data_IF_820851631668
#
_entry.id   IF_820851631668
#
_cell.length_a   1.000
_cell.length_b   1.000
_cell.length_c   1.000
_cell.angle_alpha   90.00
_cell.angle_beta   90.00
_cell.angle_gamma   90.00
#
_symmetry.space_group_name_H-M   'P 1'
#
loop_
_entity.id
_entity.type
_entity.pdbx_description
1 polymer ?
#
# COMPACT_ATOMS: atom_id res chain seq x y z
N UNK A 1 8.94 40.22 -42.09
CA UNK A 1 9.04 40.46 -40.49
C UNK A 1 10.10 39.82 -40.05
N UNK A 2 10.53 40.40 -39.20
CA UNK A 2 11.90 39.74 -38.18
C UNK A 2 11.41 39.51 -36.77
N UNK A 3 11.49 38.68 -36.35
CA UNK A 3 10.47 37.69 -35.22
C UNK A 3 11.86 37.06 -34.45
N UNK A 4 12.10 37.33 -33.34
CA UNK A 4 12.91 36.17 -32.18
C UNK A 4 14.35 36.12 -33.05
N UNK A 5 14.37 38.00 -33.09
CA UNK A 5 15.79 38.06 -33.76
C UNK A 5 17.16 38.38 -33.11
N UNK A 6 18.45 38.40 -33.55
CA UNK A 6 19.20 38.99 -32.66
C UNK A 6 19.77 40.09 -34.17
N UNK A 7 20.20 41.21 -34.32
CA UNK A 7 20.82 41.87 -35.09
C UNK A 7 22.02 42.98 -34.79
N UNK A 8 23.00 42.17 -34.10
CA UNK A 8 24.35 42.97 -33.53
C UNK A 8 25.32 42.87 -34.22
N UNK A 9 26.50 43.42 -34.18
CA UNK A 9 27.66 44.20 -34.65
C UNK A 9 27.61 43.19 -36.14
N UNK A 10 26.29 43.64 -36.38
CA UNK A 10 26.42 43.17 -38.63
C UNK A 10 26.75 44.78 -39.05
N UNK A 11 26.47 44.70 -40.63
CA UNK A 11 26.52 45.59 -41.23
C UNK A 11 25.98 45.13 -42.81
N UNK A 12 25.62 45.92 -43.09
CA UNK A 12 24.73 46.34 -45.01
C UNK A 12 25.49 46.50 -45.82
N UNK A 13 26.53 45.75 -46.67
CA UNK A 13 27.19 46.11 -47.50
C UNK A 13 26.99 47.51 -48.46
N UNK A 14 27.84 47.89 -48.72
CA UNK A 14 27.46 48.92 -49.78
C UNK A 14 26.62 50.20 -49.71
N UNK A 15 26.74 50.63 -48.27
CA UNK A 15 25.66 51.69 -47.66
C UNK A 15 26.46 52.16 -46.47
N UNK A 16 26.71 53.64 -46.23
CA UNK A 16 27.50 53.95 -44.92
C UNK A 16 27.55 53.05 -43.61
N UNK A 17 28.83 53.06 -43.43
CA UNK A 17 29.29 52.10 -42.66
C UNK A 17 27.85 52.39 -40.92
N UNK A 18 27.80 51.07 -40.84
CA UNK A 18 26.28 51.31 -39.64
C UNK A 18 25.25 50.90 -39.92
N UNK A 19 24.57 50.46 -40.78
CA UNK A 19 23.46 49.57 -41.05
C UNK A 19 23.44 48.46 -40.91
N UNK A 20 22.84 48.22 -40.07
CA UNK A 20 22.57 46.61 -39.62
C UNK A 20 21.25 45.77 -40.70
N UNK A 21 20.42 46.86 -41.23
CA UNK A 21 18.89 46.45 -42.37
C UNK A 21 19.33 47.58 -43.22
N UNK A 22 19.56 46.90 -44.53
CA UNK A 22 18.99 47.90 -45.79
C UNK A 22 17.89 47.42 -46.33
N UNK A 23 16.94 48.19 -46.50
CA UNK A 23 15.75 48.48 -47.29
C UNK A 23 15.46 49.03 -48.05
N UNK A 24 15.49 48.32 -49.98
CA UNK A 24 15.17 49.27 -51.40
C UNK A 24 13.68 48.98 -51.41
N UNK A 25 12.90 49.80 -51.02
CA UNK A 25 11.30 50.42 -51.84
C UNK A 25 10.11 49.27 -50.82
N UNK A 26 10.72 47.98 -49.45
CA UNK A 26 9.76 47.26 -49.02
C UNK A 26 10.03 47.81 -47.89
N UNK A 27 9.01 47.04 -46.83
CA UNK A 27 8.15 47.19 -45.46
C UNK A 27 9.01 45.81 -44.58
N UNK A 28 9.74 46.84 -43.87
CA UNK A 28 10.43 45.80 -42.45
C UNK A 28 9.67 46.06 -41.48
N UNK A 29 8.79 44.75 -40.86
CA UNK A 29 8.40 45.02 -39.12
C UNK A 29 9.69 44.07 -38.56
N UNK A 30 9.76 44.66 -37.50
CA UNK A 30 10.26 43.58 -36.39
C UNK A 30 9.56 43.70 -35.25
N UNK A 31 9.64 42.98 -34.60
CA UNK A 31 8.79 42.40 -33.23
C UNK A 31 9.56 40.92 -32.17
N UNK A 32 9.88 41.54 -30.97
CA UNK A 32 10.35 40.78 -29.57
C UNK A 32 12.18 40.78 -30.67
N UNK A 33 12.90 41.24 -31.23
CA UNK A 33 14.23 40.97 -32.26
C UNK A 33 14.68 42.39 -31.60
N UNK A 34 16.21 41.78 -31.07
CA UNK A 34 17.21 42.69 -30.20
C UNK A 34 18.08 43.55 -31.50
N UNK A 35 18.33 44.97 -31.89
CA UNK A 35 18.71 45.47 -32.17
C UNK A 35 19.61 46.81 -32.01
N UNK A 36 20.98 46.74 -32.63
CA UNK A 36 22.08 48.15 -31.91
C UNK A 36 21.24 48.96 -32.56
N UNK A 37 21.80 50.04 -31.29
CA UNK A 37 20.83 51.31 -31.61
C UNK A 37 22.07 52.31 -31.63
N UNK A 38 23.16 51.99 -32.58
CA UNK A 38 23.97 53.07 -32.98
C UNK A 38 23.31 54.18 -33.75
N UNK A 39 24.53 54.46 -34.59
CA UNK A 39 24.57 55.69 -35.84
C UNK A 39 23.76 54.91 -37.09
N UNK A 40 22.62 54.94 -37.00
CA UNK A 40 22.17 54.69 -38.86
C UNK A 40 22.13 52.91 -39.04
N UNK A 41 21.74 52.44 -37.77
CA UNK A 41 21.22 50.87 -37.90
C UNK A 41 20.44 50.41 -39.16
N UNK A 42 19.11 51.27 -39.56
CA UNK A 42 18.74 50.41 -40.42
C UNK A 42 18.33 51.48 -41.84
N UNK A 43 19.31 51.73 -42.90
CA UNK A 43 18.51 52.13 -44.01
C UNK A 43 17.52 52.02 -44.87
N UNK A 44 16.80 53.04 -45.25
CA UNK A 44 15.45 52.91 -45.54
C UNK A 44 15.22 53.91 -46.62
N UNK A 45 15.52 52.89 -48.17
CA UNK A 45 15.35 53.82 -49.87
C UNK A 45 14.15 53.44 -50.40
N UNK A 46 13.12 54.43 -50.16
CA UNK A 46 11.91 54.30 -50.74
C UNK A 46 10.84 53.36 -49.80
N UNK A 47 11.25 52.68 -48.71
CA UNK A 47 10.66 51.70 -47.63
C UNK A 47 10.26 52.23 -46.80
N UNK A 48 9.60 51.40 -46.02
CA UNK A 48 9.26 51.39 -44.39
C UNK A 48 9.58 50.93 -43.30
N UNK A 49 9.82 51.27 -42.14
CA UNK A 49 10.34 50.29 -41.29
C UNK A 49 8.97 50.25 -39.90
N UNK A 50 9.09 49.28 -39.34
CA UNK A 50 7.63 49.13 -37.86
C UNK A 50 8.66 48.83 -37.02
N UNK A 51 8.63 49.21 -35.54
CA UNK A 51 8.91 48.95 -34.46
C UNK A 51 7.46 47.97 -34.16
N UNK A 52 7.10 47.17 -33.83
CA UNK A 52 6.46 46.34 -32.68
C UNK A 52 6.60 45.97 -31.20
N UNK A 53 6.58 45.39 -30.47
CA UNK A 53 6.45 45.08 -29.23
C UNK A 53 7.86 44.29 -29.19
N UNK A 54 8.48 44.18 -28.12
CA UNK A 54 9.78 43.61 -27.57
C UNK A 54 11.07 44.13 -28.69
N UNK A 55 10.82 45.11 -28.19
CA UNK A 55 12.41 45.65 -29.60
C UNK A 55 13.41 46.14 -27.96
N UNK A 56 14.62 45.61 -28.07
CA UNK A 56 15.80 45.47 -27.08
C UNK A 56 17.01 46.25 -27.68
N UNK A 57 17.29 46.65 -27.58
CA UNK A 57 18.56 47.95 -27.62
C UNK A 57 19.81 47.54 -27.27
N UNK A 58 19.79 47.41 -25.93
CA UNK A 58 21.28 46.70 -24.90
C UNK A 58 22.18 45.26 -25.88
N UNK A 59 23.06 45.18 -25.41
CA UNK A 59 23.95 44.68 -25.98
C UNK A 59 23.48 42.83 -25.74
N UNK A 60 23.49 42.06 -26.58
CA UNK A 60 23.00 40.49 -26.45
C UNK A 60 23.61 39.92 -25.17
N UNK A 61 25.28 40.28 -25.22
CA UNK A 61 25.74 39.66 -24.25
C UNK A 61 25.95 38.02 -24.55
N UNK A 62 26.49 38.03 -25.44
CA UNK A 62 27.48 36.38 -26.36
C UNK A 62 28.99 35.67 -25.86
N UNK A 63 28.77 34.65 -25.91
CA UNK A 63 30.10 34.06 -25.36
C UNK A 63 31.62 34.94 -25.71
N UNK A 64 31.27 34.28 -27.19
CA UNK A 64 32.74 35.21 -27.78
C UNK A 64 31.78 35.45 -29.44
N UNK A 65 31.44 36.66 -29.76
CA UNK A 65 30.61 36.85 -31.32
C UNK A 65 32.21 37.03 -31.69
N UNK A 66 32.01 36.78 -33.31
CA UNK A 66 33.18 37.41 -34.20
C UNK A 66 32.88 38.73 -34.97
N UNK A 67 33.44 39.20 -35.69
CA UNK A 67 33.20 40.66 -36.26
C UNK A 67 32.32 40.48 -37.53
N UNK A 68 31.29 40.78 -37.98
CA UNK A 68 31.01 40.74 -39.04
C UNK A 68 31.54 40.78 -40.74
N UNK A 69 32.90 41.68 -40.31
CA UNK A 69 33.99 41.86 -42.00
C UNK A 69 34.00 40.00 -41.78
N UNK A 70 34.14 39.31 -40.95
CA UNK A 70 34.70 38.03 -40.95
C UNK A 70 33.88 37.18 -41.50
N UNK A 71 32.43 37.62 -41.97
CA UNK A 71 31.60 36.51 -42.45
C UNK A 71 31.56 36.41 -44.16
N UNK A 72 31.19 35.54 -44.79
CA UNK A 72 30.79 34.26 -43.91
C UNK A 72 31.14 33.36 -43.46
N UNK A 73 31.17 32.73 -41.80
CA UNK A 73 32.19 31.43 -41.21
C UNK A 73 31.15 31.09 -40.33
N UNK A 74 31.87 29.48 -40.19
CA UNK A 74 31.01 29.06 -38.79
C UNK A 74 31.65 28.95 -37.65
N UNK A 75 32.93 29.65 -37.42
CA UNK A 75 33.17 30.72 -36.37
C UNK A 75 32.76 31.17 -35.65
N UNK A 76 32.63 31.57 -34.21
CA UNK A 76 31.98 32.32 -33.43
C UNK A 76 31.08 31.42 -31.89
N UNK A 77 31.16 32.45 -30.81
CA UNK A 77 30.31 31.44 -30.35
C UNK A 77 29.23 32.40 -30.02
N UNK A 78 27.77 32.67 -30.49
CA UNK A 78 26.82 33.14 -30.46
C UNK A 78 25.45 32.93 -28.90
N UNK A 79 26.27 31.89 -28.32
CA UNK A 79 25.12 31.46 -27.19
C UNK A 79 25.27 32.87 -26.15
N UNK A 80 23.97 32.97 -25.61
CA UNK A 80 23.95 33.64 -24.56
C UNK A 80 24.13 33.11 -23.19
N UNK A 81 24.86 34.44 -22.76
CA UNK A 81 25.67 34.28 -21.06
C UNK A 81 24.50 34.91 -20.83
N UNK A 82 24.74 34.62 -19.23
CA UNK A 82 23.79 34.68 -17.92
C UNK A 82 23.44 35.96 -17.89
N UNK A 83 22.33 37.06 -18.14
CA UNK A 83 22.13 38.02 -17.81
C UNK A 83 21.88 38.82 -19.20
N UNK A 84 21.72 38.04 -20.19
CA UNK A 84 21.36 38.69 -21.57
C UNK A 84 20.14 39.20 -20.79
N UNK A 85 19.92 40.02 -22.24
CA UNK A 85 18.46 40.64 -22.35
C UNK A 85 18.23 40.07 -23.59
N UNK A 86 18.64 38.92 -24.14
CA UNK A 86 17.69 38.08 -25.46
C UNK A 86 17.19 36.99 -24.64
N UNK A 87 17.34 36.27 -23.11
CA UNK A 87 17.00 35.38 -22.50
C UNK A 87 15.21 35.92 -22.38
N UNK A 88 14.72 34.73 -22.47
CA UNK A 88 12.98 34.92 -21.99
C UNK A 88 12.62 36.02 -22.82
N UNK A 89 13.05 36.41 -23.87
CA UNK A 89 12.51 37.79 -24.26
C UNK A 89 11.83 37.87 -25.88
N UNK A 90 11.26 36.68 -26.17
CA UNK A 90 10.85 35.97 -27.71
C UNK A 90 9.69 36.05 -27.53
N UNK A 91 8.81 35.96 -28.58
CA UNK A 91 7.38 35.54 -29.28
C UNK A 91 7.68 33.80 -29.27
N UNK A 92 6.78 33.24 -28.52
CA UNK A 92 6.28 31.82 -28.40
C UNK A 92 5.82 31.28 -29.92
N UNK A 93 4.77 32.14 -29.99
CA UNK A 93 3.93 31.82 -31.25
C UNK A 93 4.85 31.95 -32.59
N UNK A 94 5.75 33.05 -32.61
CA UNK A 94 6.68 32.13 -33.90
C UNK A 94 7.61 31.48 -34.05
N UNK A 95 7.37 30.80 -33.35
CA UNK A 95 8.66 29.38 -33.24
C UNK A 95 8.18 28.53 -34.33
N UNK A 96 8.83 28.22 -35.36
CA UNK A 96 8.58 27.34 -36.01
C UNK A 96 9.35 25.93 -35.51
N UNK A 97 10.36 26.12 -34.89
CA UNK A 97 11.01 24.58 -34.97
C UNK A 97 11.26 24.16 -33.33
N UNK A 98 11.28 22.92 -32.99
CA UNK A 98 11.31 22.63 -32.01
C UNK A 98 12.75 22.20 -31.24
N UNK A 99 13.77 22.38 -31.60
CA UNK A 99 15.38 22.76 -31.29
C UNK A 99 15.79 24.15 -31.44
N UNK A 100 16.45 24.28 -30.96
CA UNK A 100 17.77 25.40 -30.84
C UNK A 100 18.94 25.21 -31.74
N UNK A 101 19.75 25.18 -32.55
CA UNK A 101 20.94 24.87 -33.12
C UNK A 101 22.08 23.82 -32.17
N UNK A 102 21.81 24.27 -31.07
CA UNK A 102 22.33 23.08 -30.29
C UNK A 102 21.66 21.79 -30.05
N UNK A 103 20.52 21.48 -30.65
CA UNK A 103 19.60 20.47 -30.58
C UNK A 103 18.83 20.45 -29.12
N UNK A 104 19.22 21.66 -28.28
CA UNK A 104 18.19 21.58 -27.23
C UNK A 104 16.57 21.77 -27.27
N UNK A 105 15.51 21.96 -26.62
CA UNK A 105 14.77 22.11 -27.30
C UNK A 105 14.33 24.05 -26.93
N UNK A 106 13.47 24.52 -27.93
CA UNK A 106 13.42 25.78 -28.62
C UNK A 106 13.28 26.48 -27.77
N UNK A 107 12.07 25.94 -26.72
CA UNK A 107 11.11 26.91 -25.63
C UNK A 107 11.70 26.39 -24.45
N UNK A 108 12.73 26.95 -23.45
CA UNK A 108 13.25 26.46 -22.50
C UNK A 108 12.93 27.44 -21.14
N UNK A 109 12.70 27.16 -20.11
CA UNK A 109 12.04 28.47 -19.33
C UNK A 109 10.82 29.10 -19.32
N UNK A 110 9.62 28.94 -20.18
CA UNK A 110 8.44 29.18 -20.54
C UNK A 110 8.39 30.32 -21.84
N UNK A 111 9.44 30.71 -22.19
CA UNK A 111 9.45 31.99 -23.26
C UNK A 111 10.89 31.19 -23.86
N UNK A 112 10.67 31.82 -25.62
CA UNK A 112 12.08 31.63 -26.60
C UNK A 112 12.97 32.44 -26.23
N UNK A 113 14.54 32.30 -26.10
CA UNK A 113 14.94 33.13 -26.24
C UNK A 113 15.01 34.03 -27.29
N UNK A 114 15.63 35.03 -27.86
CA UNK A 114 16.48 35.74 -28.93
C UNK A 114 16.87 35.53 -29.60
N UNK A 115 17.15 34.45 -30.62
CA UNK A 115 18.41 34.75 -31.87
C UNK A 115 18.13 33.01 -31.89
N UNK A 116 19.89 32.71 -32.06
CA UNK A 116 19.63 30.70 -32.31
C UNK A 116 19.84 29.65 -31.78
N UNK A 117 19.91 30.21 -30.50
CA UNK A 117 20.49 29.40 -29.26
C UNK A 117 19.15 30.11 -28.10
N UNK A 118 19.32 28.52 -27.14
CA UNK A 118 18.47 28.78 -26.14
C UNK A 118 19.60 29.58 -24.98
N UNK A 119 19.57 30.10 -24.12
CA UNK A 119 19.87 30.06 -22.54
C UNK A 119 19.58 28.56 -21.82
N UNK A 120 20.74 27.67 -22.02
CA UNK A 120 20.33 26.76 -21.47
C UNK A 120 20.54 26.14 -19.57
N UNK A 121 19.19 26.18 -19.09
CA UNK A 121 19.29 25.88 -17.20
C UNK A 121 19.42 24.59 -16.86
N UNK A 122 20.01 24.54 -16.04
CA UNK A 122 19.81 23.36 -14.97
C UNK A 122 18.47 22.99 -14.36
N UNK A 123 18.27 21.35 -14.93
CA UNK A 123 16.78 21.43 -14.23
C UNK A 123 16.78 20.08 -13.31
N UNK A 124 17.06 20.28 -11.77
CA UNK A 124 17.20 19.71 -11.32
C UNK A 124 16.17 19.02 -10.92
N UNK A 125 16.36 17.48 -10.44
CA UNK A 125 14.57 16.49 -9.90
C UNK A 125 14.77 15.97 -8.75
N UNK A 126 13.98 15.27 -8.09
CA UNK A 126 13.97 14.45 -6.87
C UNK A 126 12.95 13.81 -6.76
N UNK A 127 12.87 12.08 -6.64
CA UNK A 127 12.22 11.40 -6.34
C UNK A 127 12.56 11.02 -5.02
N UNK A 128 11.31 10.21 -4.61
CA UNK A 128 11.20 9.86 -3.00
C UNK A 128 10.10 8.08 -3.07
N UNK A 129 11.05 7.43 -2.36
CA UNK A 129 10.44 6.32 -2.24
C UNK A 129 10.41 5.87 -1.06
N UNK A 130 9.69 4.81 -1.18
CA UNK A 130 9.56 3.96 0.77
C UNK A 130 9.17 2.40 0.52
N UNK A 131 10.22 1.69 1.44
CA UNK A 131 10.07 0.21 1.37
C UNK A 131 10.09 -0.09 3.04
N UNK A 132 9.19 -0.95 3.18
CA UNK A 132 8.13 -1.48 2.95
C UNK A 132 7.13 -0.45 2.29
N UNK A 133 5.98 -0.31 1.79
CA UNK A 133 4.86 0.65 1.66
C UNK A 133 3.58 0.16 2.53
N UNK A 134 3.82 -1.02 3.68
CA UNK A 134 2.85 -1.15 4.59
C UNK A 134 3.60 -2.21 5.38
N UNK A 135 3.69 -1.88 6.60
CA UNK A 135 4.14 -2.23 7.85
C UNK A 135 3.56 -1.48 9.09
N UNK A 136 3.81 -2.84 10.29
CA UNK A 136 3.61 -2.62 11.57
C UNK A 136 4.09 -1.73 11.99
N UNK A 137 3.58 -1.27 13.52
CA UNK A 137 4.30 -0.53 14.36
C UNK A 137 5.73 -1.05 15.03
N UNK A 138 6.75 -0.62 14.93
CA UNK A 138 7.98 -0.93 15.31
C UNK A 138 8.63 -1.83 14.34
N UNK A 139 8.53 -1.53 13.02
CA UNK A 139 9.10 -2.08 11.74
C UNK A 139 9.85 -1.28 11.15
N UNK A 140 11.04 -1.76 10.71
CA UNK A 140 12.56 -0.83 9.98
C UNK A 140 11.57 -0.43 8.51
N UNK A 141 11.88 0.95 8.06
CA UNK A 141 11.61 1.29 6.94
C UNK A 141 12.63 2.07 6.32
N UNK A 142 12.33 1.72 5.08
CA UNK A 142 14.11 2.51 4.12
C UNK A 142 13.16 3.92 3.08
N UNK A 143 13.55 4.67 2.98
CA UNK A 143 13.55 5.60 2.02
C UNK A 143 14.60 5.60 1.45
N UNK A 144 14.53 6.05 -0.16
CA UNK A 144 15.25 6.17 -1.18
C UNK A 144 14.41 7.38 -1.46
N UNK A 145 15.95 8.41 -1.75
CA UNK A 145 15.71 9.63 -2.16
C UNK A 145 16.50 9.55 -3.62
N UNK A 146 16.06 9.45 -4.85
CA UNK A 146 17.23 9.59 -6.00
C UNK A 146 16.47 10.84 -6.94
N UNK A 147 18.16 11.43 -6.94
CA UNK A 147 18.19 12.70 -7.80
C UNK A 147 18.80 12.85 -8.87
N UNK A 148 19.21 13.98 -9.69
CA UNK A 148 19.32 13.73 -10.73
C UNK A 148 19.69 15.54 -11.25
N UNK A 149 20.49 15.77 -12.49
CA UNK A 149 20.36 17.59 -13.69
C UNK A 149 19.55 16.30 -14.83
N UNK A 150 18.59 17.03 -15.31
CA UNK A 150 17.92 16.63 -16.52
C UNK A 150 17.98 17.87 -17.42
N UNK A 151 18.77 19.10 -17.01
CA UNK A 151 18.47 19.93 -17.57
C UNK A 151 19.96 20.36 -18.40
N UNK A 152 19.65 21.58 -19.47
CA UNK A 152 21.29 21.19 -20.63
C UNK A 152 22.34 22.65 -20.09
N UNK A 153 22.40 22.83 -18.74
CA UNK A 153 23.87 23.38 -17.92
C UNK A 153 23.90 22.43 -16.52
N UNK A 154 25.22 22.73 -16.29
CA UNK A 154 25.76 22.14 -14.96
C UNK A 154 24.43 22.78 -14.06
N UNK A 155 24.19 22.02 -13.18
CA UNK A 155 23.63 22.41 -11.64
C UNK A 155 24.63 22.90 -10.94
N UNK A 156 23.97 23.67 -10.22
CA UNK A 156 25.40 24.66 -8.98
C UNK A 156 24.56 24.87 -7.75
N UNK A 157 25.71 24.89 -6.57
CA UNK A 157 24.57 25.19 -5.13
C UNK A 157 24.04 24.03 -4.99
N UNK A 158 23.68 22.68 -5.22
CA UNK A 158 22.21 21.91 -5.35
C UNK A 158 22.24 21.03 -3.97
N UNK A 159 21.22 21.68 -2.98
CA UNK A 159 20.64 21.63 -1.85
C UNK A 159 19.88 19.90 -1.82
N UNK A 160 19.75 19.21 -1.27
CA UNK A 160 18.35 17.95 -0.94
C UNK A 160 18.76 18.35 0.37
N UNK A 161 17.32 18.22 0.78
CA UNK A 161 16.93 17.75 2.06
C UNK A 161 15.72 17.46 2.70
N UNK A 162 15.54 16.60 4.00
CA UNK A 162 14.10 15.94 4.24
C UNK A 162 14.34 16.03 5.47
N UNK A 163 13.19 16.51 6.30
CA UNK A 163 12.61 16.11 7.10
C UNK A 163 11.67 15.28 7.98
N UNK A 164 12.09 14.08 8.02
CA UNK A 164 11.44 12.68 8.32
C UNK A 164 10.73 13.58 9.59
N UNK A 165 9.49 12.68 9.56
CA UNK A 165 8.50 12.51 10.59
C UNK A 165 8.68 12.42 11.76
N UNK A 166 7.88 12.54 12.89
CA UNK A 166 7.97 11.88 13.96
C UNK A 166 7.28 10.22 14.58
N UNK A 167 6.83 9.87 13.33
CA UNK A 167 5.85 8.61 13.26
C UNK A 167 7.26 7.61 12.67
N UNK A 168 8.53 8.24 12.31
CA UNK A 168 10.16 7.29 11.99
C UNK A 168 11.03 7.72 13.17
N UNK A 169 10.87 6.71 14.16
CA UNK A 169 12.09 6.65 15.36
C UNK A 169 13.60 6.68 14.57
N UNK A 170 14.78 6.98 15.80
CA UNK A 170 16.48 6.79 15.06
C UNK A 170 16.49 6.68 13.61
N UNK A 171 16.17 7.91 12.29
CA UNK A 171 16.21 7.99 11.49
C UNK A 171 17.84 8.42 11.16
N UNK A 172 18.07 7.75 10.05
CA UNK A 172 19.34 7.22 10.18
C UNK A 172 19.89 7.11 8.26
N UNK A 173 21.22 7.81 7.42
CA UNK A 173 21.43 7.29 5.97
C UNK A 173 22.39 6.59 6.63
N UNK A 174 21.86 5.21 5.33
CA UNK A 174 22.32 3.86 5.28
C UNK A 174 23.15 3.74 4.34
N UNK A 175 23.22 4.72 3.44
CA UNK A 175 24.27 4.66 1.87
C UNK A 175 23.81 6.16 1.06
N UNK A 176 24.38 5.87 0.39
CA UNK A 176 24.55 7.00 -1.11
C UNK A 176 25.70 6.58 -2.10
N UNK A 177 25.37 6.85 -3.09
CA UNK A 177 25.83 6.73 -4.90
C UNK A 177 25.64 7.44 -5.33
N UNK A 178 26.63 7.84 -6.44
CA UNK A 178 26.51 8.53 -7.47
C UNK A 178 27.44 9.71 -7.54
N UNK A 179 27.06 11.08 -7.51
CA UNK A 179 27.33 12.66 -7.36
C UNK A 179 28.24 12.47 -5.47
N UNK A 180 29.27 13.44 -5.79
CA UNK A 180 29.68 13.44 -4.57
C UNK A 180 28.73 13.93 -3.36
N UNK A 181 28.45 13.85 -2.13
CA UNK A 181 27.39 13.91 -1.42
C UNK A 181 28.15 14.56 -0.35
N UNK A 182 27.92 15.61 0.75
CA UNK A 182 28.36 16.14 1.88
C UNK A 182 27.30 16.11 2.90
N UNK A 183 27.03 15.62 4.22
CA UNK A 183 25.95 15.76 4.65
C UNK A 183 26.33 16.79 5.58
N UNK A 184 24.95 18.13 5.45
CA UNK A 184 25.36 19.28 6.40
C UNK A 184 24.00 19.00 7.17
N UNK A 185 23.15 18.42 7.40
CA UNK A 185 22.42 18.09 8.33
C UNK A 185 22.13 16.73 8.86
N UNK A 186 21.08 16.86 9.99
CA UNK A 186 21.32 15.31 10.68
C UNK A 186 20.16 14.76 11.05
N UNK A 187 19.53 13.84 11.47
CA UNK A 187 18.30 13.40 11.92
C UNK A 187 17.62 14.46 12.83
N UNK A 188 16.47 15.07 12.79
CA UNK A 188 15.53 14.36 12.06
C UNK A 188 15.67 14.82 10.59
N UNK A 189 16.38 16.00 10.96
CA UNK A 189 16.08 17.40 9.59
C UNK A 189 17.63 17.09 8.91
N UNK A 190 17.43 16.64 7.98
CA UNK A 190 18.63 16.30 7.20
C UNK A 190 18.55 16.76 6.08
N UNK A 191 20.00 17.74 5.70
CA UNK A 191 20.67 18.55 4.48
C UNK A 191 21.83 17.92 4.24
N UNK A 192 22.11 17.89 2.29
CA UNK A 192 22.93 17.53 2.16
C UNK A 192 23.06 18.59 0.92
N UNK A 193 24.12 18.75 0.81
CA UNK A 193 25.70 19.58 -0.49
C UNK A 193 25.88 18.38 -1.02
N UNK A 194 25.23 18.82 -2.31
CA UNK A 194 25.53 17.58 -3.23
C UNK A 194 26.56 18.40 -3.93
N UNK A 195 27.75 18.07 -4.80
CA UNK A 195 28.64 18.31 -5.75
C UNK A 195 28.08 19.12 -6.95
N UNK A 196 28.37 19.84 -7.76
CA UNK A 196 27.60 20.41 -9.14
C UNK A 196 27.71 18.87 -9.99
N UNK A 197 26.41 19.07 -10.41
CA UNK A 197 26.01 18.29 -11.34
C UNK A 197 25.98 18.93 -13.00
N UNK A 198 26.26 17.66 -14.04
CA UNK A 198 26.24 17.73 -15.12
C UNK A 198 25.53 17.16 -15.58
N UNK A 199 24.45 18.16 -16.92
CA UNK A 199 23.78 17.34 -17.34
C UNK A 199 23.19 15.55 -17.64
N UNK A 200 22.40 14.90 -16.92
CA UNK A 200 22.39 13.85 -16.90
C UNK A 200 23.20 13.16 -15.79
N UNK A 201 23.87 13.54 -14.81
CA UNK A 201 24.21 13.30 -13.82
C UNK A 201 23.17 13.34 -12.26
N UNK A 202 23.61 12.03 -11.07
CA UNK A 202 22.37 12.34 -10.05
C UNK A 202 23.29 11.11 -9.30
N UNK A 203 22.43 10.69 -8.49
CA UNK A 203 22.62 9.99 -7.06
C UNK A 203 21.48 9.65 -6.31
N UNK A 204 21.86 8.90 -5.45
CA UNK A 204 20.88 8.19 -4.23
C UNK A 204 21.38 8.47 -3.32
N UNK A 205 20.43 8.70 -2.63
CA UNK A 205 20.69 8.72 -0.98
C UNK A 205 19.61 8.20 -0.17
N UNK A 206 20.12 7.14 0.83
CA UNK A 206 19.28 6.20 1.45
C UNK A 206 18.86 6.32 2.79
N UNK A 207 17.95 6.49 3.43
CA UNK A 207 17.57 6.99 4.45
C UNK A 207 16.81 5.40 5.18
N UNK A 208 17.13 4.92 6.49
CA UNK A 208 16.54 4.09 7.22
C UNK A 208 16.10 4.55 8.53
N UNK A 209 14.98 4.00 9.05
CA UNK A 209 14.29 4.43 10.46
C UNK A 209 13.31 3.28 10.59
N UNK A 210 12.66 3.03 12.06
CA UNK A 210 12.06 2.27 12.31
C UNK A 210 10.37 3.11 12.66
N UNK A 211 9.50 2.47 12.34
CA UNK A 211 8.46 3.23 12.87
C UNK A 211 7.89 3.00 13.94
N UNK A 212 7.40 4.42 14.94
CA UNK A 212 7.23 4.36 16.40
C UNK A 212 6.34 2.88 16.59
N UNK A 213 6.39 2.87 17.86
CA UNK A 213 5.61 1.66 18.76
C UNK A 213 5.31 2.68 20.07
N UNK A 214 4.12 2.82 20.87
CA UNK A 214 2.80 2.47 19.59
C UNK A 214 2.69 3.40 18.63
N UNK A 215 2.02 3.16 17.25
CA UNK A 215 1.67 4.16 16.68
C UNK A 215 0.20 3.68 15.55
N UNK A 216 -0.41 4.72 15.85
CA UNK A 216 -1.89 4.47 15.17
C UNK A 216 -1.97 4.07 13.85
N UNK A 217 -2.97 3.45 13.27
CA UNK A 217 -3.27 3.05 11.97
C UNK A 217 -3.49 4.13 11.20
N UNK A 218 -2.95 4.42 10.04
CA UNK A 218 -2.90 5.44 8.72
C UNK A 218 -1.93 5.32 7.76
N UNK A 219 -1.76 6.60 7.30
CA UNK A 219 -0.79 6.52 6.10
C UNK A 219 0.02 7.95 6.56
N UNK A 220 1.63 7.90 6.44
CA UNK A 220 2.31 8.93 6.80
C UNK A 220 3.37 8.83 5.43
N UNK A 221 3.06 9.98 5.62
CA UNK A 221 4.17 10.52 3.89
C UNK A 221 4.93 11.21 4.77
N UNK A 222 6.33 11.23 4.25
CA UNK A 222 7.75 11.70 4.23
C UNK A 222 8.13 12.35 2.87
N UNK A 223 8.33 13.70 3.20
CA UNK A 223 8.79 14.60 2.17
C UNK A 223 10.11 15.20 2.20
N UNK A 224 10.66 15.23 0.90
CA UNK A 224 11.83 15.46 0.74
C UNK A 224 11.99 16.72 -0.72
N UNK A 225 13.17 17.30 -0.42
CA UNK A 225 13.22 18.80 -1.57
C UNK A 225 14.46 18.48 -1.95
N UNK A 226 14.80 19.16 -3.25
CA UNK A 226 16.04 19.59 -3.41
C UNK A 226 15.87 20.99 -4.40
N UNK A 227 17.06 21.34 -4.36
CA UNK A 227 17.45 23.33 -4.97
C UNK A 227 18.38 23.36 -5.77
N UNK A 228 18.57 24.12 -6.35
CA UNK A 228 19.53 24.26 -7.43
C UNK A 228 19.74 25.89 -7.62
N UNK A 229 20.91 26.53 -8.34
CA UNK A 229 20.81 28.11 -8.54
C UNK A 229 20.37 27.81 -10.14
N UNK A 230 19.34 28.40 -10.96
CA UNK A 230 18.89 28.79 -11.62
C UNK A 230 18.15 27.62 -12.48
N UNK A 231 17.65 26.96 -11.16
CA UNK A 231 16.75 25.69 -11.66
C UNK A 231 15.57 25.46 -12.65
N UNK A 232 15.27 24.92 -13.76
CA UNK A 232 14.29 25.24 -15.08
C UNK A 232 13.05 25.09 -14.82
N UNK A 233 13.26 24.00 -13.97
CA UNK A 233 11.22 23.79 -13.46
C UNK A 233 11.72 22.98 -12.24
N UNK A 234 10.94 23.94 -11.17
CA UNK A 234 10.31 23.95 -10.17
C UNK A 234 9.37 22.98 -9.41
N UNK A 235 8.77 22.32 -10.80
CA UNK A 235 7.58 21.18 -9.99
C UNK A 235 8.05 19.83 -9.86
N UNK A 236 9.08 19.44 -9.87
CA UNK A 236 9.80 17.83 -10.34
C UNK A 236 10.80 18.20 -8.95
N UNK A 237 10.97 19.61 -8.32
CA UNK A 237 12.36 19.32 -6.57
C UNK A 237 11.42 18.99 -5.68
N UNK A 238 10.15 18.34 -5.52
CA UNK A 238 9.31 18.03 -4.61
C UNK A 238 8.67 16.58 -4.49
N UNK A 239 9.36 15.59 -4.01
CA UNK A 239 8.62 14.23 -3.40
C UNK A 239 8.16 13.51 -2.21
N UNK A 240 7.05 13.24 -2.00
CA UNK A 240 6.70 12.56 -1.14
C UNK A 240 6.52 10.96 -1.48
N UNK A 241 7.01 10.24 -0.37
CA UNK A 241 7.08 8.82 -0.13
C UNK A 241 5.96 8.56 0.99
N UNK A 242 4.96 7.45 1.04
CA UNK A 242 4.13 7.06 2.19
C UNK A 242 3.91 5.57 2.06
N UNK A 243 4.10 5.33 3.28
CA UNK A 243 3.70 4.08 3.58
C UNK A 243 2.53 3.46 4.93
N UNK A 244 1.47 3.04 4.24
CA UNK A 244 0.61 2.60 5.08
C UNK A 244 0.63 1.41 6.69
N UNK A 245 0.38 2.16 7.82
CA UNK A 245 0.65 1.67 9.17
C UNK A 245 -0.47 0.62 9.44
N UNK A 246 -0.22 0.04 9.33
CA UNK A 246 -1.33 -1.30 10.22
C UNK A 246 -1.13 -2.50 10.86
N UNK A 247 -1.74 -2.93 11.42
CA UNK A 247 -1.42 -4.80 12.39
C UNK A 247 -1.63 -5.42 11.40
N UNK A 248 -1.33 -6.87 11.27
CA UNK A 248 -0.93 -7.92 10.33
C UNK A 248 -1.45 -8.80 11.06
N UNK A 249 -1.65 -9.16 12.55
CA UNK A 249 -2.21 -9.87 13.58
C UNK A 249 -4.01 -10.54 12.99
N UNK A 250 -4.24 -11.64 12.31
CA UNK A 250 -5.10 -12.22 12.37
C UNK A 250 -5.05 -12.89 13.17
N UNK A 251 -4.98 -13.24 14.10
CA UNK A 251 -5.30 -14.60 14.89
C UNK A 251 -5.79 -14.62 16.11
N UNK A 252 -7.41 -15.27 16.45
CA UNK A 252 -7.35 -15.70 17.78
C UNK A 252 -6.05 -15.71 19.02
N UNK A 253 -7.12 -15.18 20.21
CA UNK A 253 -5.84 -14.63 21.48
C UNK A 253 -7.16 -15.89 22.20
N UNK A 254 -8.64 -16.27 21.98
CA UNK A 254 -8.89 -17.29 22.71
C UNK A 254 -10.52 -17.93 21.66
N UNK A 255 -10.70 -19.07 22.07
CA UNK A 255 -11.65 -19.82 21.21
C UNK A 255 -12.55 -20.65 22.26
N UNK A 256 -13.70 -20.59 22.83
CA UNK A 256 -14.40 -21.25 23.38
C UNK A 256 -15.81 -21.86 22.86
N UNK A 257 -15.79 -23.19 23.37
CA UNK A 257 -17.77 -23.58 23.12
C UNK A 257 -18.24 -23.61 24.63
N UNK A 258 -19.68 -23.43 24.43
CA UNK A 258 -20.46 -23.53 25.50
C UNK A 258 -20.45 -25.26 26.26
N UNK A 259 -20.43 -25.84 25.26
CA UNK A 259 -20.78 -27.56 25.66
C UNK A 259 -19.53 -28.43 24.73
N UNK A 260 -19.32 -29.32 25.12
CA UNK A 260 -17.88 -29.95 24.78
C UNK A 260 -16.60 -29.32 24.91
N UNK A 261 -15.76 -30.20 24.92
CA UNK A 261 -14.26 -29.88 25.25
C UNK A 261 -13.49 -29.52 23.76
N UNK A 262 -13.10 -28.11 23.40
CA UNK A 262 -12.04 -28.18 22.03
C UNK A 262 -11.11 -29.36 22.43
N UNK A 263 -11.01 -30.13 20.81
CA UNK A 263 -9.86 -31.46 20.54
C UNK A 263 -9.29 -31.15 19.25
N UNK A 264 -7.77 -30.74 19.78
CA UNK A 264 -6.85 -30.13 20.90
C UNK A 264 -7.60 -29.47 21.49
N UNK A 265 -7.09 -28.72 22.89
CA UNK A 265 -6.95 -27.35 23.21
C UNK A 265 -6.85 -26.51 22.73
N UNK A 266 -7.23 -25.24 22.48
CA UNK A 266 -7.20 -24.10 22.00
C UNK A 266 -5.57 -23.61 22.03
N UNK A 267 -5.28 -23.43 20.74
CA UNK A 267 -3.55 -22.86 20.61
C UNK A 267 -4.06 -21.65 19.34
N UNK A 268 -3.20 -20.75 19.55
CA UNK A 268 -4.16 -19.56 18.44
C UNK A 268 -3.05 -20.17 17.24
N UNK A 269 -2.01 -21.32 16.65
CA UNK A 269 -1.30 -21.40 15.79
C UNK A 269 -2.39 -22.59 14.89
N UNK A 270 -3.40 -23.42 15.95
CA UNK A 270 -3.69 -24.56 15.47
C UNK A 270 -5.50 -23.75 14.88
N UNK A 271 -5.54 -24.37 13.37
CA UNK A 271 -6.75 -24.23 12.69
C UNK A 271 -7.75 -24.94 12.33
N UNK A 272 -7.82 -26.19 12.91
CA UNK A 272 -8.67 -27.33 13.37
C UNK A 272 -9.01 -28.04 14.44
N UNK A 273 -10.39 -27.73 14.28
CA UNK A 273 -11.08 -28.44 16.11
C UNK A 273 -12.06 -29.48 16.19
N UNK A 274 -12.26 -30.33 17.08
CA UNK A 274 -13.39 -30.77 16.98
C UNK A 274 -13.67 -30.98 18.74
N UNK A 275 -15.09 -30.96 18.02
CA UNK A 275 -15.85 -31.44 20.06
C UNK A 275 -17.14 -32.32 19.80
N UNK A 276 -17.60 -32.88 20.99
CA UNK A 276 -18.44 -34.17 20.75
C UNK A 276 -19.56 -33.48 21.68
N UNK A 277 -20.21 -33.67 21.24
CA UNK A 277 -21.39 -33.14 22.59
C UNK A 277 -22.84 -34.24 22.77
N UNK A 278 -23.67 -34.32 23.46
CA UNK A 278 -24.49 -35.41 23.91
C UNK A 278 -25.62 -34.90 22.68
N UNK A 279 -26.18 -36.03 23.11
CA UNK A 279 -27.61 -36.25 21.92
C UNK A 279 -28.56 -35.46 22.34
N UNK A 280 -28.67 -35.05 23.61
CA UNK A 280 -29.98 -33.61 24.43
C UNK A 280 -29.33 -32.57 24.16
N UNK A 281 -27.98 -31.66 23.49
CA UNK A 281 -27.28 -31.02 22.90
C UNK A 281 -28.23 -30.27 21.63
N UNK A 282 -28.75 -29.50 21.61
CA UNK A 282 -29.35 -29.20 20.42
C UNK A 282 -28.98 -28.08 19.79
N UNK A 283 -28.25 -26.90 20.63
CA UNK A 283 -27.58 -25.80 19.92
C UNK A 283 -26.12 -26.07 21.33
N UNK A 284 -24.84 -25.13 20.34
CA UNK A 284 -23.41 -24.72 20.97
C UNK A 284 -23.33 -23.51 20.85
N UNK A 285 -22.75 -22.61 22.09
CA UNK A 285 -22.25 -21.33 21.32
C UNK A 285 -21.36 -21.45 21.00
N UNK A 286 -20.51 -20.52 20.22
CA UNK A 286 -18.91 -20.18 20.29
C UNK A 286 -18.96 -18.77 19.98
N UNK A 287 -17.51 -18.91 20.78
CA UNK A 287 -17.08 -17.34 21.79
C UNK A 287 -15.55 -17.27 21.27
N UNK A 288 -15.69 -16.56 19.78
CA UNK A 288 -13.95 -16.40 19.51
C UNK A 288 -13.98 -14.82 20.12
N UNK A 289 -11.96 -14.75 20.50
CA UNK A 289 -11.71 -13.66 20.94
C UNK A 289 -10.33 -13.63 20.10
N UNK A 290 -10.30 -12.19 19.51
CA UNK A 290 -9.38 -11.77 18.20
C UNK A 290 -7.97 -11.47 19.38
N UNK A 291 -6.44 -11.86 18.80
CA UNK A 291 -5.42 -11.66 19.53
C UNK A 291 -5.46 -9.48 19.21
N UNK A 292 -5.59 -8.86 17.93
CA UNK A 292 -5.29 -7.76 18.11
C UNK A 292 -7.18 -7.63 18.25
N UNK A 293 -7.09 -5.68 18.84
CA UNK A 293 -8.32 -5.85 18.89
C UNK A 293 -8.74 -4.54 17.90
N UNK A 294 -7.96 -4.32 17.15
CA UNK A 294 -8.43 -3.81 15.70
C UNK A 294 -8.84 -4.92 14.48
N UNK A 295 -8.37 -5.88 14.59
CA UNK A 295 -8.93 -6.87 13.78
C UNK A 295 -10.42 -7.26 13.89
N UNK A 296 -11.04 -7.79 12.95
CA UNK A 296 -12.49 -8.10 12.51
C UNK A 296 -12.59 -9.53 12.51
N UNK A 297 -13.77 -9.99 13.04
CA UNK A 297 -13.97 -11.14 13.51
C UNK A 297 -15.87 -11.38 12.86
N UNK A 298 -15.59 -12.67 11.70
CA UNK A 298 -17.04 -13.34 11.34
C UNK A 298 -16.98 -15.01 11.82
N UNK A 299 -18.51 -15.27 12.15
CA UNK A 299 -18.67 -16.52 12.29
C UNK A 299 -19.58 -17.32 11.55
N UNK A 300 -19.24 -18.31 10.40
CA UNK A 300 -20.05 -18.49 9.49
C UNK A 300 -20.57 -17.53 8.57
N UNK A 301 -19.29 -16.80 8.44
CA UNK A 301 -19.44 -15.13 7.50
C UNK A 301 -20.17 -13.98 7.82
N UNK A 302 -20.98 -14.18 9.03
CA UNK A 302 -21.80 -13.25 10.07
C UNK A 302 -20.95 -12.77 10.90
N UNK A 303 -20.87 -11.33 10.62
CA UNK A 303 -19.70 -9.91 11.59
C UNK A 303 -19.88 -10.75 13.13
N UNK A 304 -19.28 -10.75 13.68
CA UNK A 304 -19.31 -10.95 15.59
C UNK A 304 -18.36 -10.30 15.81
N UNK A 305 -18.62 -9.52 16.92
CA UNK A 305 -17.64 -9.01 17.93
C UNK A 305 -16.48 -9.46 18.83
N UNK A 306 -15.42 -8.76 19.17
CA UNK A 306 -14.32 -10.51 19.31
C UNK A 306 -15.15 -10.47 21.39
N UNK A 307 -14.86 -11.26 21.64
CA UNK A 307 -15.47 -12.03 23.10
C UNK A 307 -16.91 -12.45 22.89
N UNK A 308 -17.52 -12.07 21.64
CA UNK A 308 -18.93 -11.89 21.37
C UNK A 308 -19.59 -13.53 21.44
N UNK A 309 -20.67 -14.04 21.95
CA UNK A 309 -21.24 -15.32 21.50
C UNK A 309 -21.55 -15.32 20.27
N UNK A 310 -21.30 -16.45 19.28
CA UNK A 310 -22.38 -16.78 18.41
C UNK A 310 -23.00 -18.24 18.20
N UNK A 311 -24.32 -18.25 18.81
CA UNK A 311 -25.21 -19.64 18.53
C UNK A 311 -25.54 -20.34 17.55
N UNK A 312 -24.75 -21.33 16.86
CA UNK A 312 -25.17 -22.69 16.51
C UNK A 312 -26.11 -23.22 16.70
N UNK A 313 -27.34 -22.88 16.12
CA UNK A 313 -28.73 -23.71 16.20
C UNK A 313 -29.70 -23.75 15.39
N UNK A 314 -30.41 -24.82 15.17
CA UNK A 314 -30.16 -26.57 15.53
C UNK A 314 -28.83 -27.16 15.43
N UNK A 315 -28.34 -27.73 15.95
CA UNK A 315 -27.14 -29.03 16.04
C UNK A 315 -28.56 -30.09 14.86
N UNK A 316 -27.34 -30.97 14.06
CA UNK A 316 -27.92 -31.55 12.98
C UNK A 316 -27.37 -33.44 14.39
N UNK A 317 -27.69 -34.06 14.52
CA UNK A 317 -27.36 -35.43 14.52
C UNK A 317 -25.75 -35.74 13.57
N UNK A 318 -24.94 -35.82 14.11
CA UNK A 318 -23.44 -35.90 12.76
C UNK A 318 -22.96 -34.99 13.64
N UNK A 319 -21.72 -34.57 12.08
CA UNK A 319 -21.20 -33.17 12.31
C UNK A 319 -21.91 -32.09 11.91
N UNK A 320 -21.34 -31.04 12.78
CA UNK A 320 -21.70 -29.67 12.20
C UNK A 320 -20.52 -28.47 12.05
N UNK A 321 -19.97 -28.18 10.89
CA UNK A 321 -18.83 -27.19 10.86
C UNK A 321 -19.60 -25.95 11.01
N UNK A 322 -18.15 -25.00 12.01
CA UNK A 322 -18.19 -23.71 12.25
C UNK A 322 -17.03 -23.00 11.66
N UNK A 323 -17.30 -21.73 11.01
CA UNK A 323 -15.71 -21.35 10.21
C UNK A 323 -15.81 -20.39 11.19
N UNK A 324 -14.70 -19.64 11.67
CA UNK A 324 -14.46 -18.56 12.16
C UNK A 324 -13.21 -17.88 11.69
N UNK A 325 -13.27 -16.88 11.21
CA UNK A 325 -12.60 -16.01 9.81
C UNK A 325 -12.19 -14.73 11.04
N UNK A 326 -10.93 -14.38 11.38
CA UNK A 326 -10.46 -13.00 12.05
C UNK A 326 -9.94 -12.18 10.51
N UNK A 327 -9.62 -11.48 10.20
CA UNK A 327 -9.10 -10.66 9.12
C UNK A 327 -8.66 -9.16 9.84
N UNK A 328 -7.33 -9.14 9.84
CA UNK A 328 -6.37 -8.38 10.52
C UNK A 328 -6.91 -6.84 10.13
N UNK A 329 -6.25 -5.76 11.01
CA UNK A 329 -6.19 -4.12 10.55
C UNK A 329 -6.29 -3.79 9.36
N UNK A 330 -5.32 -4.61 8.49
CA UNK A 330 -4.62 -3.94 6.94
C UNK A 330 -5.82 -4.75 6.23
N UNK A 331 -7.36 -5.51 6.54
CA UNK A 331 -8.19 -5.91 5.68
C UNK A 331 -7.81 -6.65 4.97
N UNK A 332 -6.84 -7.43 4.44
CA UNK A 332 -6.24 -7.97 3.41
C UNK A 332 -6.41 -9.62 4.56
N UNK A 333 -5.17 -9.75 5.84
CA UNK A 333 -4.60 -10.90 6.07
C UNK A 333 -5.38 -10.99 6.48
N UNK A 334 -5.86 -12.45 6.62
CA UNK A 334 -7.31 -13.61 7.01
C UNK A 334 -6.95 -14.71 7.46
N UNK A 335 -7.38 -15.11 8.86
CA UNK A 335 -7.07 -16.67 9.41
C UNK A 335 -8.59 -16.92 9.51
N UNK A 336 -8.74 -18.31 9.07
CA UNK A 336 -9.46 -19.14 9.45
C UNK A 336 -9.38 -20.49 10.56
N UNK A 337 -10.37 -20.06 11.43
CA UNK A 337 -10.66 -21.61 12.52
C UNK A 337 -11.87 -22.47 12.29
N UNK A 338 -11.34 -23.53 11.91
CA UNK A 338 -12.56 -24.42 11.77
C UNK A 338 -13.03 -25.53 13.07
N UNK A 339 -14.18 -25.55 13.38
CA UNK A 339 -14.93 -26.09 14.38
C UNK A 339 -15.56 -27.21 14.01
N UNK A 340 -15.60 -28.51 14.15
CA UNK A 340 -16.43 -29.65 13.90
C UNK A 340 -17.25 -30.15 15.03
N UNK A 341 -18.37 -29.42 15.70
CA UNK A 341 -19.09 -30.12 16.49
C UNK A 341 -19.95 -31.42 16.02
N UNK A 342 -19.43 -32.14 16.52
CA UNK A 342 -20.37 -33.78 16.17
C UNK A 342 -21.19 -33.95 17.56
N UNK A 343 -22.81 -33.44 17.17
CA UNK A 343 -23.22 -34.14 18.29
C UNK A 343 -23.84 -35.24 17.63
N UNK A 344 -23.67 -36.09 18.69
CA UNK A 344 -23.84 -37.27 19.03
C UNK A 344 -25.62 -38.39 18.74
N UNK A 345 -25.83 -39.16 17.67
CA UNK A 345 -26.72 -40.10 17.83
C UNK A 345 -27.57 -40.25 19.03
N UNK A 346 -28.89 -40.36 19.04
CA UNK A 346 -29.32 -41.54 20.16
C UNK A 346 -28.44 -42.26 20.51
N UNK A 347 -27.80 -42.44 21.48
CA UNK A 347 -26.96 -43.62 22.08
C UNK A 347 -27.62 -44.21 22.69
N UNK A 348 -28.79 -45.51 21.61
CA UNK A 348 -29.69 -46.20 21.86
C UNK A 348 -29.23 -47.22 22.89
N UNK A 349 -27.66 -47.37 23.39
CA UNK A 349 -27.39 -49.05 24.10
C UNK A 349 -27.59 -48.34 26.35
N UNK A 350 -29.06 -49.58 26.20
CA UNK A 350 -28.89 -49.03 27.96
C UNK A 350 -28.60 -50.63 27.98
N UNK A 351 -28.19 -50.60 29.44
CA UNK A 351 -27.53 -52.05 30.23
C UNK A 351 -28.15 -51.99 31.52
N UNK A 352 -28.88 -53.22 31.74
CA UNK A 352 -29.41 -53.42 33.16
C UNK A 352 -28.65 -54.59 33.43
N UNK A 353 -28.77 -54.64 34.96
CA UNK A 353 -27.38 -56.00 35.49
C UNK A 353 -28.23 -56.14 37.31
N UNK A 354 -28.46 -56.95 37.62
CA UNK A 354 -29.30 -57.32 38.94
C UNK A 354 -28.08 -56.41 39.79
N UNK A 355 -26.98 -56.40 39.68
CA UNK A 355 -26.15 -55.43 40.69
C UNK A 355 -26.03 -53.59 40.14
N UNK A 356 -26.80 -52.90 39.30
CA UNK A 356 -27.15 -52.61 38.70
C UNK A 356 -27.74 -51.42 40.30
N UNK A 357 -28.10 -49.52 39.69
CA UNK A 357 -29.04 -48.74 40.75
C UNK A 357 -29.89 -48.29 39.33
N UNK A 358 -31.17 -47.85 39.57
CA UNK A 358 -31.88 -46.99 38.84
C UNK A 358 -31.33 -45.56 38.86
N UNK A 359 -30.86 -45.09 39.88
CA UNK A 359 -29.91 -44.05 39.72
C UNK A 359 -29.25 -43.53 38.59
N UNK A 360 -28.24 -44.61 38.10
CA UNK A 360 -27.08 -45.02 37.54
C UNK A 360 -27.12 -44.02 35.83
N UNK A 361 -26.13 -43.93 35.06
CA UNK A 361 -26.70 -43.41 33.59
C UNK A 361 -26.73 -44.28 32.74
N UNK A 362 -26.74 -45.55 32.98
CA UNK A 362 -27.57 -47.04 32.82
C UNK A 362 -26.81 -46.89 31.05
N UNK A 363 -25.53 -46.38 31.12
CA UNK A 363 -24.69 -46.74 29.47
C UNK A 363 -24.09 -47.18 29.33
N UNK A 364 -23.45 -47.71 30.55
CA UNK A 364 -21.97 -49.19 30.73
C UNK A 364 -22.49 -50.40 31.41
N UNK A 365 -22.58 -51.80 31.07
CA UNK A 365 -22.68 -52.82 31.95
C UNK A 365 -21.54 -52.53 33.40
N UNK A 366 -22.33 -53.17 34.60
CA UNK A 366 -21.61 -53.37 35.89
C UNK A 366 -21.94 -51.99 37.08
N UNK A 367 -21.72 -52.45 37.96
CA UNK A 367 -21.98 -51.79 39.73
C UNK A 367 -21.64 -50.55 39.09
N UNK A 368 -22.70 -49.43 39.44
CA UNK A 368 -22.53 -48.08 39.28
C UNK A 368 -22.59 -47.56 38.23
N UNK A 369 -22.73 -48.37 37.09
CA UNK A 369 -23.04 -47.91 35.71
C UNK A 369 -24.76 -48.45 35.31
N UNK A 370 -25.10 -49.47 35.52
CA UNK A 370 -26.22 -50.15 34.55
C UNK A 370 -27.19 -49.81 35.58
N UNK A 371 -28.57 -50.08 35.00
CA UNK A 371 -29.65 -49.93 35.51
C UNK A 371 -30.07 -51.42 36.40
N UNK A 372 -30.75 -50.81 37.59
CA UNK A 372 -30.96 -52.24 38.78
C UNK A 372 -32.20 -52.96 37.85
N UNK A 373 -33.16 -51.86 37.33
CA UNK A 373 -34.45 -52.38 36.99
C UNK A 373 -34.53 -52.44 34.92
N UNK A 374 -35.42 -52.93 34.56
CA UNK A 374 -35.68 -53.00 33.19
C UNK A 374 -36.34 -51.16 33.20
N UNK A 375 -37.63 -51.29 33.55
CA UNK A 375 -37.93 -49.62 34.05
C UNK A 375 -37.18 -48.70 33.82
N UNK A 376 -36.38 -49.00 35.01
CA UNK A 376 -34.89 -48.13 34.96
C UNK A 376 -34.76 -47.39 33.93
N UNK A 377 -34.63 -48.83 32.92
CA UNK A 377 -33.60 -48.32 31.09
C UNK A 377 -34.57 -47.99 30.95
N UNK A 378 -36.21 -48.26 30.31
CA UNK A 378 -36.93 -47.70 29.63
C UNK A 378 -37.35 -46.24 29.81
N UNK A 379 -37.56 -46.10 31.13
CA UNK A 379 -37.85 -44.73 31.29
C UNK A 379 -36.84 -43.68 30.72
N UNK A 380 -35.55 -44.09 30.90
CA UNK A 380 -34.39 -43.25 30.28
C UNK A 380 -34.42 -43.18 28.56
N UNK A 381 -34.35 -44.84 28.69
CA UNK A 381 -34.45 -44.84 26.55
C UNK A 381 -35.61 -43.57 26.28
N UNK A 382 -35.19 -43.84 24.76
CA UNK A 382 -35.83 -43.09 23.49
C UNK A 382 -36.28 -44.27 22.61
N UNK A 383 -37.41 -43.73 21.98
CA UNK A 383 -38.04 -45.29 20.74
C UNK A 383 -36.91 -45.04 20.10
N UNK A 384 -36.88 -46.19 19.32
CA UNK A 384 -35.54 -46.62 18.78
C UNK A 384 -33.85 -47.01 19.13
N UNK A 385 -34.29 -47.48 20.70
CA UNK A 385 -32.98 -47.78 21.52
C UNK A 385 -33.29 -49.10 21.69
N UNK A 386 -32.13 -49.90 22.42
CA UNK A 386 -31.73 -50.86 22.65
C UNK A 386 -31.50 -51.34 23.64
N UNK A 387 -32.06 -52.21 24.54
CA UNK A 387 -31.83 -51.92 25.78
C UNK A 387 -31.35 -54.08 26.42
N UNK A 388 -29.89 -53.58 26.55
CA UNK A 388 -29.30 -54.77 27.05
C UNK A 388 -29.10 -55.75 28.46
N UNK A 389 -30.18 -56.74 28.65
CA UNK A 389 -30.04 -57.30 29.77
C UNK A 389 -29.60 -58.36 30.01
N UNK A 390 -28.55 -58.06 31.13
CA UNK A 390 -27.96 -59.21 31.94
C UNK A 390 -28.97 -60.28 32.13
N UNK A 391 -27.85 -61.54 32.22
CA UNK A 391 -28.61 -62.95 32.67
C UNK A 391 -28.99 -62.96 34.15
N UNK A 392 -30.16 -62.84 34.79
CA UNK A 392 -30.88 -62.80 35.81
C UNK A 392 -32.96 -63.12 35.90
N UNK A 393 -32.59 -63.17 36.77
CA UNK A 393 -34.52 -63.16 36.90
C UNK A 393 -35.03 -61.22 37.70
N UNK A 394 -35.60 -60.92 36.52
CA UNK A 394 -36.19 -59.71 36.70
C UNK A 394 -37.97 -59.54 36.95
N UNK A 395 -38.25 -59.56 37.93
CA UNK A 395 -39.48 -59.18 38.17
C UNK A 395 -40.45 -58.18 38.26
N UNK A 396 -40.66 -57.50 36.95
CA UNK A 396 -41.51 -56.35 36.67
C UNK A 396 -42.45 -56.45 36.19
N UNK A 397 -43.50 -55.76 36.06
CA UNK A 397 -44.62 -55.19 35.19
C UNK A 397 -44.37 -54.43 34.49
N UNK A 398 -43.80 -54.55 33.25
CA UNK A 398 -43.53 -53.91 32.02
C UNK A 398 -45.05 -53.50 31.52
N UNK A 399 -44.98 -51.92 30.89
CA UNK A 399 -46.05 -51.20 30.38
C UNK A 399 -45.25 -50.60 29.56
N UNK A 400 -44.97 -51.31 27.82
CA UNK A 400 -43.92 -50.90 26.70
C UNK A 400 -45.04 -50.04 26.03
N UNK A 401 -44.54 -48.37 26.44
CA UNK A 401 -45.05 -47.30 25.11
C UNK A 401 -44.20 -46.67 24.69
N UNK A 402 -43.17 -47.23 24.20
CA UNK A 402 -41.65 -47.41 23.34
C UNK A 402 -41.89 -48.15 22.26
N UNK A 403 -40.97 -47.52 21.18
CA UNK A 403 -40.37 -48.53 20.26
C UNK A 403 -39.32 -49.13 20.76
N UNK A 404 -38.96 -50.08 21.19
CA UNK A 404 -37.50 -50.58 22.18
C UNK A 404 -37.48 -51.91 21.75
N UNK A 405 -35.50 -52.17 21.48
CA UNK A 405 -35.18 -53.18 20.94
C UNK A 405 -34.63 -54.11 22.64
N UNK A 406 -35.04 -55.26 23.07
CA UNK A 406 -34.75 -55.42 23.73
C UNK A 406 -33.59 -56.69 23.66
N UNK A 407 -32.29 -56.82 24.02
CA UNK A 407 -31.29 -57.90 23.76
C UNK A 407 -30.80 -58.33 25.10
N UNK A 408 -30.75 -60.02 25.21
CA UNK A 408 -30.11 -60.47 26.47
C UNK A 408 -29.06 -60.77 25.95
N UNK A 409 -27.60 -60.53 26.95
CA UNK A 409 -26.62 -60.54 26.67
C UNK A 409 -26.07 -62.12 27.53
N UNK A 410 -25.07 -62.39 26.67
CA UNK A 410 -24.54 -63.53 28.00
C UNK A 410 -25.24 -65.15 27.57
N UNK A 411 -26.02 -65.48 26.52
CA UNK A 411 -26.34 -66.57 25.60
C UNK A 411 -27.04 -67.92 26.57
N UNK A 412 -27.95 -67.32 27.25
CA UNK A 412 -28.88 -68.39 27.90
C UNK A 412 -30.23 -68.06 26.91
N UNK A 413 -31.08 -69.13 26.16
CA UNK A 413 -31.78 -68.89 25.44
C UNK A 413 -33.41 -68.24 25.89
N UNK A 414 -33.74 -67.94 26.88
CA UNK A 414 -34.20 -66.86 27.82
C UNK A 414 -34.50 -66.03 28.58
N UNK A 415 -34.59 -64.63 28.77
CA UNK A 415 -34.66 -64.00 29.54
C UNK A 415 -36.12 -63.99 29.64
N UNK A 416 -36.45 -64.29 30.81
CA UNK A 416 -38.11 -64.51 31.80
C UNK A 416 -38.79 -63.00 32.12
N UNK A 417 -39.07 -62.25 31.09
CA UNK A 417 -39.82 -61.33 31.70
C UNK A 417 -41.27 -61.51 32.05
N UNK A 418 -41.71 -61.78 33.61
CA UNK A 418 -43.29 -62.70 34.07
C UNK A 418 -43.98 -61.43 34.51
N UNK A 419 -44.81 -60.79 33.26
CA UNK A 419 -45.76 -59.83 33.84
C UNK A 419 -46.77 -59.80 34.73
N UNK A 420 -46.67 -60.24 35.67
CA UNK A 420 -47.44 -60.42 36.95
C UNK A 420 -48.63 -60.19 36.36
N UNK A 421 -49.20 -61.32 35.60
CA UNK A 421 -50.63 -61.55 35.35
C UNK A 421 -51.46 -59.97 34.70
N UNK A 422 -52.69 -60.56 33.81
CA UNK A 422 -52.85 -60.05 32.71
C UNK A 422 -52.49 -59.37 31.60
N UNK A 423 -52.64 -60.10 30.44
CA UNK A 423 -52.49 -59.38 28.82
C UNK A 423 -50.77 -59.84 28.92
N UNK A 424 -50.77 -61.31 28.12
CA UNK A 424 -49.21 -61.45 27.41
C UNK A 424 -49.45 -60.70 26.15
#
# INVERSE_FOLDING_TARGET
QLVNGVLWGNSAGGFAPGNQIANYGGTTVLSNTLIQSDTNDIWVGGGSVTFGPGIITSDPIFVAPIAATDAPTTTGNYRLQAGSPAIDSGDNSAVAVSTDLDGNARIQGGVVDMGAYEFNLPDVALSKTVFPTSAKPGYAITYTLAFSNSGAATATNVIVTDSVPVSVTNPSVAGSSGAVIIPTGTAPNFAWQIADLAPGEGGIITLTGVLSNPLAAGIFANTAEITATGDGDAANNRSSAAISVSDFDARLANLVLSSGPLTPAFISTTTSYTAVVANLTTSVTVTPTTSDANATLAVNGAPLGSGEAYTLTPLVVGPNVVSTTVTAEDGVTQQSYAITVTRLGADGDWYVEPVGDDANNCRAPGVGYACRTIIGAMNKAASGDRIFIAPATYTESLVVTKSLTYIGVGGADVTLVSGGGSSR
#
